data_IF_406069495977
#
_entry.id   IF_406069495977
#
_cell.length_a   1.000
_cell.length_b   1.000
_cell.length_c   1.000
_cell.angle_alpha   90.00
_cell.angle_beta   90.00
_cell.angle_gamma   90.00
#
_symmetry.space_group_name_H-M   'P 1'
#
loop_
_entity.id
_entity.type
_entity.pdbx_description
1 polymer ?
#
# COMPACT_ATOMS: atom_id res chain seq x y z
N UNK A 1 -3.17 14.29 -14.30
CA UNK A 1 -3.31 15.19 -12.86
C UNK A 1 -2.41 15.65 -12.84
N UNK A 2 -2.10 16.80 -12.57
CA UNK A 2 -1.68 18.01 -12.08
C UNK A 2 -0.11 17.88 -11.46
N UNK A 3 0.60 16.98 -11.27
CA UNK A 3 1.43 16.81 -10.31
C UNK A 3 2.56 18.04 -10.09
N UNK A 4 2.49 18.03 -8.95
CA UNK A 4 3.93 18.69 -8.13
C UNK A 4 5.26 18.38 -8.16
N UNK A 5 5.79 18.81 -9.51
CA UNK A 5 7.61 18.19 -10.18
C UNK A 5 8.66 18.72 -9.11
N UNK A 6 7.94 19.87 -8.78
CA UNK A 6 9.11 21.10 -7.90
C UNK A 6 10.13 20.43 -7.10
N UNK A 7 10.01 19.44 -6.15
CA UNK A 7 10.80 19.05 -5.35
C UNK A 7 12.03 17.96 -6.49
N UNK A 8 10.95 17.27 -7.72
CA UNK A 8 12.19 16.55 -8.46
C UNK A 8 13.22 17.37 -9.49
N UNK A 9 12.73 18.79 -9.39
CA UNK A 9 13.18 19.74 -10.40
C UNK A 9 14.22 19.97 -9.32
N UNK A 10 14.16 20.87 -8.16
CA UNK A 10 14.90 20.76 -7.12
C UNK A 10 16.01 19.94 -6.90
N UNK A 11 15.93 18.33 -6.64
CA UNK A 11 17.23 16.96 -6.66
C UNK A 11 17.64 17.16 -8.03
N UNK A 12 17.34 17.20 -9.26
CA UNK A 12 18.10 17.41 -10.41
C UNK A 12 18.98 18.35 -10.40
N UNK A 13 18.75 19.62 -9.83
CA UNK A 13 19.40 20.92 -9.36
C UNK A 13 20.72 20.35 -8.68
N UNK A 14 20.28 20.25 -7.32
CA UNK A 14 21.41 19.38 -6.12
C UNK A 14 22.03 18.49 -6.80
N UNK A 15 21.80 17.31 -7.22
CA UNK A 15 22.63 16.26 -7.52
C UNK A 15 23.31 16.71 -8.72
N UNK A 16 23.42 17.66 -10.11
CA UNK A 16 23.88 18.35 -11.11
C UNK A 16 23.52 16.98 -12.29
N UNK A 17 22.56 16.22 -12.23
CA UNK A 17 22.36 15.31 -13.13
C UNK A 17 21.35 15.86 -14.40
N UNK A 18 21.29 15.72 -15.31
CA UNK A 18 20.36 15.80 -16.76
C UNK A 18 18.76 15.56 -16.28
N UNK A 19 19.05 14.51 -15.78
CA UNK A 19 17.53 13.63 -15.59
C UNK A 19 17.05 12.80 -14.75
N UNK A 20 15.99 12.27 -14.56
CA UNK A 20 15.37 10.96 -14.07
C UNK A 20 14.88 10.23 -15.01
N UNK A 21 15.36 9.23 -14.76
CA UNK A 21 14.66 7.91 -15.42
C UNK A 21 14.26 6.62 -14.61
N UNK A 22 13.45 6.21 -14.98
CA UNK A 22 12.39 4.77 -15.24
C UNK A 22 12.49 3.44 -15.94
N UNK A 23 12.71 2.81 -15.50
CA UNK A 23 12.41 1.81 -16.44
C UNK A 23 11.72 0.89 -16.21
N UNK A 24 10.31 0.92 -15.93
CA UNK A 24 9.76 -0.09 -15.55
C UNK A 24 8.13 -0.55 -15.82
N UNK A 25 7.53 -1.22 -16.22
CA UNK A 25 5.80 -1.51 -15.99
C UNK A 25 4.48 -0.54 -15.77
N UNK A 26 3.38 -0.84 -15.67
CA UNK A 26 2.81 0.31 -15.36
C UNK A 26 1.62 -0.08 -13.93
N UNK A 27 2.46 -1.37 -13.43
CA UNK A 27 1.94 -1.49 -12.07
C UNK A 27 3.60 -0.91 -10.88
N UNK A 28 4.31 -0.47 -11.24
CA UNK A 28 4.98 0.20 -10.68
C UNK A 28 4.91 1.83 -10.16
N UNK A 29 4.75 2.05 -9.22
CA UNK A 29 4.31 3.38 -8.53
C UNK A 29 4.83 4.77 -8.63
N UNK A 30 5.90 5.17 -9.19
CA UNK A 30 6.93 5.40 -9.34
C UNK A 30 6.71 6.48 -10.79
N UNK A 31 6.70 5.13 -11.93
CA UNK A 31 6.20 5.12 -13.10
C UNK A 31 5.07 5.58 -13.34
N UNK A 32 3.96 4.88 -12.55
CA UNK A 32 2.60 5.51 -13.09
C UNK A 32 2.53 6.97 -12.66
N UNK A 33 2.90 7.25 -11.62
CA UNK A 33 2.92 8.59 -11.14
C UNK A 33 3.31 9.59 -11.91
N UNK A 34 4.52 9.76 -12.17
CA UNK A 34 5.35 10.36 -13.74
C UNK A 34 4.51 10.47 -14.63
N UNK A 35 4.76 8.92 -14.91
CA UNK A 35 3.81 9.57 -16.76
C UNK A 35 2.12 9.08 -16.88
N UNK A 36 1.15 8.99 -15.65
CA UNK A 36 0.04 8.76 -15.76
C UNK A 36 -0.34 8.05 -16.29
N UNK A 37 0.65 6.80 -16.89
CA UNK A 37 -0.03 5.83 -17.57
C UNK A 37 0.22 4.39 -17.06
N UNK A 38 -0.18 3.36 -17.69
CA UNK A 38 0.16 1.96 -17.35
C UNK A 38 0.11 1.06 -18.96
N UNK A 39 0.95 0.24 -18.77
CA UNK A 39 1.03 -0.92 -19.88
C UNK A 39 1.54 -2.15 -19.10
N UNK A 40 1.61 -3.34 -19.68
CA UNK A 40 2.06 -4.48 -18.69
C UNK A 40 3.40 -4.80 -19.23
N UNK A 41 3.83 -4.18 -19.92
CA UNK A 41 5.23 -4.78 -20.46
C UNK A 41 5.97 -3.31 -19.85
N UNK A 42 7.50 -3.26 -19.60
CA UNK A 42 8.33 -2.23 -19.09
C UNK A 42 8.37 -1.07 -20.59
N UNK A 43 8.28 0.44 -19.96
CA UNK A 43 8.95 1.18 -20.83
C UNK A 43 9.42 2.31 -20.01
N UNK A 44 10.03 3.08 -20.41
CA UNK A 44 10.56 4.07 -20.37
C UNK A 44 10.04 5.54 -19.93
N UNK A 45 10.17 5.99 -18.80
CA UNK A 45 10.09 7.53 -18.66
C UNK A 45 11.61 8.19 -18.32
N UNK A 46 11.52 9.16 -18.78
CA UNK A 46 12.39 10.28 -18.41
C UNK A 46 11.71 11.62 -18.05
N UNK A 47 12.34 12.04 -17.44
CA UNK A 47 12.42 13.45 -16.70
C UNK A 47 13.15 14.22 -16.70
N UNK A 48 13.13 15.39 -17.07
CA UNK A 48 14.09 16.24 -17.37
C UNK A 48 13.57 18.05 -17.24
N UNK A 49 12.88 17.89 -16.52
CA UNK A 49 11.70 19.43 -16.29
C UNK A 49 10.87 19.09 -17.59
N UNK A 50 10.71 18.09 -18.04
CA UNK A 50 9.08 17.67 -18.46
C UNK A 50 9.44 15.54 -18.75
N UNK A 51 8.32 15.55 -18.80
CA UNK A 51 8.21 14.08 -18.39
C UNK A 51 7.86 13.82 -20.54
N UNK A 52 8.92 12.74 -20.39
CA UNK A 52 8.98 11.77 -22.18
C UNK A 52 8.77 10.43 -21.89
N UNK A 53 8.28 10.22 -22.93
CA UNK A 53 7.65 8.44 -22.61
C UNK A 53 8.71 7.75 -24.24
N UNK A 54 9.59 6.86 -23.60
CA UNK A 54 9.64 5.78 -24.99
C UNK A 54 9.14 4.61 -24.69
N UNK A 55 8.18 4.02 -25.70
CA UNK A 55 7.46 2.90 -25.89
C UNK A 55 7.06 2.24 -26.80
N UNK A 56 6.72 1.42 -26.61
CA UNK A 56 6.94 0.14 -27.86
C UNK A 56 5.42 0.16 -29.19
N UNK A 57 5.88 0.04 -29.99
CA UNK A 57 4.81 0.46 -31.46
C UNK A 57 3.46 -0.22 -30.76
N UNK A 58 2.83 -1.38 -30.08
CA UNK A 58 1.99 -1.77 -29.66
C UNK A 58 0.90 -1.04 -28.93
N UNK A 59 1.91 -0.04 -27.78
CA UNK A 59 1.39 0.65 -26.92
C UNK A 59 1.43 2.54 -27.41
N UNK A 60 1.85 2.79 -28.35
CA UNK A 60 2.15 4.16 -28.31
C UNK A 60 0.96 4.78 -28.78
N UNK A 61 0.04 4.03 -29.52
CA UNK A 61 -0.99 4.90 -29.79
C UNK A 61 -2.14 5.24 -28.77
N UNK A 62 -1.89 4.29 -27.27
CA UNK A 62 -2.72 4.36 -26.27
C UNK A 62 -1.94 5.66 -25.41
N UNK A 63 -0.69 5.54 -25.34
CA UNK A 63 -0.01 6.51 -24.69
C UNK A 63 0.31 7.97 -25.06
N UNK A 64 -0.20 8.28 -26.07
CA UNK A 64 -0.53 9.50 -27.01
C UNK A 64 -1.69 10.28 -26.23
N UNK A 65 -2.76 8.99 -26.35
CA UNK A 65 -3.89 9.53 -25.62
C UNK A 65 -4.53 9.86 -24.28
N UNK A 66 -3.45 8.95 -23.22
CA UNK A 66 -3.77 8.98 -22.25
C UNK A 66 -2.98 9.08 -21.42
N UNK A 67 -1.55 9.37 -21.64
CA UNK A 67 -0.01 9.61 -20.73
C UNK A 67 0.09 11.33 -20.40
N UNK A 68 -0.03 11.45 -18.87
CA UNK A 68 0.30 13.04 -18.28
C UNK A 68 1.92 12.94 -18.95
N UNK A 69 2.11 12.97 -19.95
CA UNK A 69 3.54 13.06 -21.04
C UNK A 69 3.67 14.37 -21.80
N UNK A 70 4.72 15.00 -22.02
CA UNK A 70 5.20 16.17 -23.11
C UNK A 70 5.14 15.54 -24.28
N UNK A 71 6.03 14.46 -24.35
CA UNK A 71 6.19 13.50 -25.41
C UNK A 71 6.43 12.42 -25.33
N UNK A 72 6.05 11.58 -26.44
CA UNK A 72 5.39 9.94 -26.80
C UNK A 72 6.51 9.08 -27.87
N UNK A 73 7.31 8.90 -27.69
CA UNK A 73 8.05 8.25 -28.55
C UNK A 73 8.76 6.53 -28.79
N UNK A 74 9.09 6.11 -29.86
CA UNK A 74 8.54 4.95 -30.28
C UNK A 74 10.12 3.99 -30.00
N UNK A 75 9.86 2.91 -29.99
CA UNK A 75 11.11 2.50 -29.67
C UNK A 75 11.95 2.17 -30.97
N UNK A 76 11.34 2.39 -32.32
CA UNK A 76 11.15 2.63 -33.81
C UNK A 76 11.98 3.85 -33.93
N UNK A 77 11.55 4.66 -33.44
CA UNK A 77 12.45 6.01 -33.90
C UNK A 77 13.84 6.30 -33.61
N UNK A 78 14.52 4.94 -32.80
CA UNK A 78 15.36 5.04 -32.38
C UNK A 78 16.01 3.43 -33.38
N UNK A 79 16.05 3.28 -33.82
CA UNK A 79 16.64 1.98 -34.85
C UNK A 79 16.66 1.06 -33.71
N UNK A 80 15.37 0.68 -32.95
CA UNK A 80 15.75 -0.50 -32.14
C UNK A 80 15.61 -1.81 -32.50
N UNK A 81 15.43 -2.33 -33.67
CA UNK A 81 15.66 -3.23 -34.68
C UNK A 81 16.26 -3.72 -35.11
N UNK A 82 17.24 -3.14 -35.86
CA UNK A 82 18.63 -3.23 -36.28
C UNK A 82 19.34 -3.13 -34.95
N UNK A 83 19.09 -2.51 -33.99
CA UNK A 83 20.02 -2.69 -32.78
C UNK A 83 19.72 -4.22 -31.77
N UNK A 84 18.64 -4.58 -31.80
CA UNK A 84 18.51 -5.47 -31.30
C UNK A 84 19.03 -6.95 -32.26
N UNK A 85 18.85 -6.71 -34.13
CA UNK A 85 19.35 -7.71 -34.76
C UNK A 85 20.90 -7.76 -34.68
N UNK A 86 21.82 -6.55 -34.49
CA UNK A 86 23.17 -6.58 -34.13
C UNK A 86 23.58 -6.92 -32.85
N UNK A 87 23.31 -6.52 -31.77
CA UNK A 87 23.59 -6.59 -30.52
C UNK A 87 22.88 -7.52 -29.47
N UNK A 88 21.58 -8.31 -30.14
CA UNK A 88 21.14 -8.96 -29.00
C UNK A 88 19.89 -8.30 -28.76
N UNK A 89 18.96 -9.00 -27.63
CA UNK A 89 17.61 -8.33 -27.17
C UNK A 89 18.47 -6.83 -26.19
N UNK A 90 19.07 -7.65 -25.05
CA UNK A 90 19.99 -6.33 -23.92
C UNK A 90 20.55 -5.34 -24.45
N UNK A 91 21.63 -6.10 -25.39
CA UNK A 91 22.49 -4.45 -25.93
C UNK A 91 22.06 -3.45 -26.92
N UNK A 92 20.90 -4.32 -27.61
CA UNK A 92 20.10 -3.18 -28.65
C UNK A 92 19.00 -2.67 -27.63
N UNK A 93 18.55 -2.95 -26.84
CA UNK A 93 17.45 -2.17 -25.72
C UNK A 93 18.39 -0.92 -25.12
N UNK A 94 19.63 -0.88 -24.62
CA UNK A 94 20.70 -0.11 -24.42
C UNK A 94 21.18 1.03 -25.01
N UNK A 95 21.37 0.30 -25.79
CA UNK A 95 21.30 1.41 -27.64
C UNK A 95 20.40 2.11 -27.62
N UNK A 96 18.90 1.60 -27.64
CA UNK A 96 17.61 2.58 -28.32
C UNK A 96 17.53 3.61 -26.97
N UNK A 97 17.52 3.21 -26.07
CA UNK A 97 17.45 4.03 -24.68
C UNK A 97 18.61 5.17 -24.26
N UNK A 98 19.56 4.48 -24.84
CA UNK A 98 20.77 5.88 -24.89
C UNK A 98 20.65 6.77 -25.90
N UNK A 99 20.42 6.16 -27.33
CA UNK A 99 19.70 7.36 -28.42
C UNK A 99 18.51 8.31 -28.07
N UNK A 100 17.62 7.83 -27.04
CA UNK A 100 16.38 8.36 -27.27
C UNK A 100 17.19 10.00 -25.92
N UNK A 101 18.21 9.39 -24.47
CA UNK A 101 18.49 10.22 -23.86
C UNK A 101 19.26 11.52 -24.67
N UNK A 102 19.99 10.79 -25.43
CA UNK A 102 20.94 12.00 -26.55
C UNK A 102 20.35 12.63 -27.23
N UNK A 103 19.14 12.64 -27.70
CA UNK A 103 18.26 13.35 -28.44
C UNK A 103 17.70 14.20 -27.77
N UNK A 104 17.51 14.09 -26.68
CA UNK A 104 16.98 14.89 -25.15
C UNK A 104 18.32 15.70 -24.66
N UNK A 105 19.37 15.50 -24.82
CA UNK A 105 20.08 16.05 -24.53
C UNK A 105 21.18 15.96 -23.16
N UNK A 106 20.70 14.40 -23.01
CA UNK A 106 20.64 13.80 -21.40
C UNK A 106 22.01 12.84 -21.75
N UNK A 107 22.97 13.70 -20.72
CA UNK A 107 24.11 12.96 -20.74
C UNK A 107 24.61 11.63 -19.24
N UNK A 108 23.92 12.43 -18.30
CA UNK A 108 23.58 11.99 -16.92
C UNK A 108 22.24 11.68 -16.70
N UNK A 109 21.97 10.42 -15.69
CA UNK A 109 21.03 10.20 -15.17
C UNK A 109 20.59 9.62 -14.00
N UNK A 110 19.55 10.14 -12.87
CA UNK A 110 19.70 9.39 -11.29
C UNK A 110 18.08 8.08 -12.15
N UNK A 111 18.41 7.14 -11.44
CA UNK A 111 17.60 6.21 -11.40
C UNK A 111 16.99 5.47 -9.78
N UNK A 112 15.61 4.71 -9.82
CA UNK A 112 15.38 4.20 -8.69
C UNK A 112 16.29 3.27 -8.26
N UNK A 113 16.20 3.26 -6.92
CA UNK A 113 17.20 1.82 -6.32
C UNK A 113 16.91 0.92 -6.49
N UNK A 114 15.64 0.11 -7.47
CA UNK A 114 15.35 -0.86 -8.12
C UNK A 114 15.76 -0.67 -9.56
N UNK A 115 16.38 0.09 -10.30
CA UNK A 115 16.56 0.47 -11.71
C UNK A 115 17.22 -0.81 -12.45
N UNK A 116 16.40 -2.00 -13.26
CA UNK A 116 17.00 -2.78 -13.81
C UNK A 116 18.99 -2.93 -13.93
N UNK A 117 19.70 -3.24 -13.63
CA UNK A 117 21.34 -3.30 -13.34
C UNK A 117 21.61 -3.70 -14.57
N UNK A 118 21.29 -4.28 -15.23
CA UNK A 118 21.55 -4.60 -16.53
C UNK A 118 21.64 -3.25 -18.03
N UNK A 119 20.09 -2.70 -17.35
CA UNK A 119 20.00 -1.45 -18.31
C UNK A 119 21.14 -0.42 -18.16
N UNK A 120 21.54 -0.32 -16.48
CA UNK A 120 22.20 0.82 -15.94
C UNK A 120 23.53 0.21 -16.59
N UNK A 121 24.00 -0.83 -16.29
CA UNK A 121 25.43 -1.37 -16.87
C UNK A 121 25.43 -0.92 -18.66
N UNK A 122 24.59 -0.87 -19.50
CA UNK A 122 24.00 -1.03 -20.55
C UNK A 122 24.22 0.32 -21.31
N UNK A 123 23.79 1.49 -20.27
CA UNK A 123 23.78 2.10 -20.21
C UNK A 123 25.48 3.20 -20.14
N UNK A 124 25.77 2.67 -19.01
CA UNK A 124 27.53 3.38 -18.42
C UNK A 124 28.44 2.76 -19.70
N UNK A 125 28.56 1.73 -20.42
CA UNK A 125 28.78 1.27 -21.76
C UNK A 125 28.98 2.09 -22.65
N UNK A 126 27.97 2.91 -22.94
CA UNK A 126 27.35 3.93 -23.94
C UNK A 126 27.81 5.49 -23.47
N UNK A 127 28.69 5.43 -21.87
CA UNK A 127 28.81 7.07 -21.45
C UNK A 127 27.85 7.83 -20.84
N UNK A 128 26.60 6.96 -20.85
CA UNK A 128 25.66 7.99 -19.81
C UNK A 128 26.30 7.60 -18.62
N UNK A 129 25.83 8.77 -17.61
CA UNK A 129 26.00 8.97 -16.00
C UNK A 129 25.23 7.99 -15.48
N UNK A 130 25.36 7.03 -14.46
CA UNK A 130 23.67 6.68 -14.16
C UNK A 130 24.21 6.34 -13.04
N UNK A 131 23.39 6.96 -12.01
CA UNK A 131 23.33 7.40 -10.63
C UNK A 131 21.95 6.50 -9.63
N UNK A 132 22.70 5.93 -8.66
CA UNK A 132 21.18 5.64 -7.91
C UNK A 132 20.77 6.57 -6.83
N UNK A 133 19.14 6.64 -6.75
CA UNK A 133 18.86 7.42 -5.94
C UNK A 133 18.38 6.55 -4.70
N UNK A 134 18.89 6.56 -3.96
CA UNK A 134 19.15 5.62 -2.60
C UNK A 134 18.07 6.01 -2.24
N UNK A 135 17.35 7.43 -1.77
CA UNK A 135 16.59 7.79 -0.87
C UNK A 135 15.27 7.96 -1.44
N UNK A 136 15.06 7.97 -2.84
CA UNK A 136 13.90 7.46 -3.66
C UNK A 136 13.07 9.23 -3.35
N UNK A 137 13.74 10.07 -4.41
CA UNK A 137 13.00 11.12 -4.42
C UNK A 137 11.53 11.18 -4.73
N UNK A 138 11.14 10.66 -5.54
CA UNK A 138 9.11 10.15 -6.19
C UNK A 138 8.89 9.79 -5.54
N UNK A 139 9.10 9.16 -4.70
CA UNK A 139 8.55 8.12 -3.54
C UNK A 139 8.35 9.02 -2.16
N UNK A 140 9.05 9.81 -2.56
CA UNK A 140 8.93 11.20 -1.00
C UNK A 140 7.87 12.01 -1.76
N UNK A 141 7.84 12.71 -3.00
CA UNK A 141 6.78 13.29 -3.25
C UNK A 141 5.41 12.64 -3.37
N UNK A 142 5.35 11.06 -3.78
CA UNK A 142 4.14 10.60 -3.87
C UNK A 142 3.43 10.44 -2.36
N UNK A 143 4.88 10.12 -1.23
CA UNK A 143 4.14 10.13 0.37
C UNK A 143 3.31 11.72 0.74
N UNK A 144 3.19 12.26 0.07
CA UNK A 144 2.37 13.69 0.08
C UNK A 144 1.25 13.96 -0.80
N UNK A 145 0.14 13.38 -0.48
CA UNK A 145 -1.10 13.63 -1.70
C UNK A 145 -1.32 14.88 -1.75
N UNK A 146 -1.78 14.63 -3.02
CA UNK A 146 -2.49 16.41 -3.40
C UNK A 146 -4.13 15.71 -3.55
N UNK A 147 -4.96 16.77 -3.01
CA UNK A 147 -6.08 16.96 -2.81
C UNK A 147 -7.12 15.75 -3.84
N UNK A 148 -6.84 15.59 -5.21
CA UNK A 148 -7.23 14.53 -6.11
C UNK A 148 -6.91 12.91 -5.66
N UNK A 149 -5.43 13.24 -5.28
CA UNK A 149 -5.50 11.60 -4.79
C UNK A 149 -5.99 11.27 -3.63
N UNK A 150 -6.37 11.99 -2.50
CA UNK A 150 -6.86 11.74 -1.37
C UNK A 150 -8.19 10.92 -1.55
N UNK A 151 -8.92 11.80 -2.82
CA UNK A 151 -10.40 11.38 -3.04
C UNK A 151 -10.69 10.21 -3.86
N UNK A 152 -8.82 9.60 -4.46
CA UNK A 152 -9.35 8.66 -5.40
C UNK A 152 -9.45 7.56 -3.86
N UNK A 153 -7.92 7.87 -2.97
CA UNK A 153 -8.06 6.87 -1.40
C UNK A 153 -9.21 6.62 -1.18
N UNK A 154 -10.05 7.96 -0.73
CA UNK A 154 -10.70 7.70 0.15
C UNK A 154 -12.37 7.09 -0.72
N UNK A 155 -12.31 6.84 -1.91
CA UNK A 155 -13.43 6.39 -3.15
C UNK A 155 -12.65 4.97 -2.92
N UNK A 156 -11.60 4.17 -3.21
CA UNK A 156 -11.22 3.46 -2.82
C UNK A 156 -11.32 2.78 -1.34
N UNK A 157 -11.83 3.07 -0.11
CA UNK A 157 -11.79 2.99 1.17
C UNK A 157 -13.10 2.58 0.99
N UNK A 158 -14.27 3.25 0.73
CA UNK A 158 -15.41 2.78 0.58
C UNK A 158 -16.04 1.93 -0.01
N UNK A 159 -15.04 1.34 -1.33
CA UNK A 159 -15.30 0.10 -1.82
C UNK A 159 -15.03 -0.71 -0.36
N UNK A 160 -13.31 -0.64 0.08
CA UNK A 160 -12.94 -1.57 1.09
C UNK A 160 -14.51 -1.61 2.47
N UNK A 161 -14.82 -0.99 2.89
CA UNK A 161 -15.82 -1.04 3.75
C UNK A 161 -17.04 -1.55 3.83
N UNK A 162 -17.51 -1.68 2.03
CA UNK A 162 -18.39 -2.26 1.58
C UNK A 162 -17.84 -3.97 1.46
N UNK A 163 -16.81 -4.16 1.38
CA UNK A 163 -16.02 -5.38 1.34
C UNK A 163 -16.09 -6.21 2.60
N UNK A 164 -15.59 -5.34 4.08
CA UNK A 164 -15.72 -5.13 4.82
C UNK A 164 -17.10 -5.88 5.63
N UNK A 165 -18.18 -5.20 5.06
CA UNK A 165 -20.02 -5.39 5.24
C UNK A 165 -20.09 -6.60 4.88
N UNK A 166 -19.20 -7.24 3.63
CA UNK A 166 -19.89 -8.21 2.99
C UNK A 166 -18.82 -9.31 4.25
N UNK A 167 -18.39 -8.76 4.26
CA UNK A 167 -17.44 -10.16 5.40
C UNK A 167 -18.15 -10.25 6.73
N UNK A 168 -18.46 -9.31 7.22
CA UNK A 168 -19.36 -9.28 8.38
C UNK A 168 -20.74 -9.85 8.44
N UNK A 169 -21.39 -9.59 6.95
CA UNK A 169 -22.73 -10.18 6.80
C UNK A 169 -22.60 -11.80 6.76
N UNK A 170 -21.42 -12.15 6.02
CA UNK A 170 -21.51 -13.67 6.16
C UNK A 170 -20.99 -14.30 7.49
N UNK A 171 -20.42 -13.74 8.47
CA UNK A 171 -19.67 -14.03 9.60
C UNK A 171 -20.85 -13.74 10.61
N UNK A 172 -21.94 -13.20 10.51
CA UNK A 172 -23.18 -12.97 10.73
C UNK A 172 -23.97 -13.82 10.67
N UNK A 173 -24.12 -14.15 9.44
CA UNK A 173 -25.40 -15.43 9.23
C UNK A 173 -25.11 -16.61 9.50
N UNK A 174 -23.67 -16.77 10.06
CA UNK A 174 -23.28 -18.66 9.90
C UNK A 174 -23.63 -18.82 11.97
N UNK A 175 -23.96 -20.11 11.93
CA UNK A 175 -24.23 -20.87 12.78
C UNK A 175 -23.57 -21.41 13.48
N UNK A 176 -23.07 -21.74 15.00
CA UNK A 176 -21.93 -22.20 15.78
C UNK A 176 -22.50 -23.87 15.56
N UNK A 177 -21.84 -24.82 15.20
CA UNK A 177 -22.03 -25.87 15.51
C UNK A 177 -20.19 -26.78 15.84
N UNK A 178 -20.28 -27.57 17.12
CA UNK A 178 -19.08 -28.13 17.91
C UNK A 178 -18.16 -27.18 17.53
N UNK A 179 -17.99 -25.94 18.30
CA UNK A 179 -17.12 -24.74 17.91
C UNK A 179 -16.90 -24.93 16.16
N UNK A 180 -17.40 -25.19 15.66
CA UNK A 180 -17.19 -24.57 13.98
C UNK A 180 -18.63 -23.63 13.14
N UNK A 181 -18.14 -22.52 13.04
CA UNK A 181 -18.51 -21.83 12.31
C UNK A 181 -19.58 -22.60 10.96
N UNK A 182 -20.70 -22.33 10.47
CA UNK A 182 -21.91 -22.88 9.47
C UNK A 182 -22.58 -22.13 8.74
N UNK A 183 -22.36 -22.01 7.60
CA UNK A 183 -23.47 -21.09 6.70
C UNK A 183 -24.00 -21.91 5.51
N UNK A 184 -25.57 -22.19 5.71
CA UNK A 184 -26.19 -22.51 4.46
C UNK A 184 -26.02 -24.24 4.77
N UNK A 185 -25.62 -24.73 6.07
CA UNK A 185 -25.48 -26.45 6.18
C UNK A 185 -24.36 -26.70 5.74
N UNK A 186 -22.88 -26.10 5.13
CA UNK A 186 -21.66 -26.23 5.14
C UNK A 186 -20.85 -25.02 5.75
N UNK A 187 -19.42 -25.82 6.65
CA UNK A 187 -18.72 -25.17 7.44
C UNK A 187 -18.26 -23.75 6.38
N UNK A 188 -18.65 -22.30 7.34
CA UNK A 188 -17.82 -21.48 6.85
C UNK A 188 -16.42 -21.48 7.18
N UNK A 189 -16.00 -21.44 5.83
CA UNK A 189 -14.39 -21.25 5.52
C UNK A 189 -13.65 -19.92 5.52
N UNK A 190 -12.72 -19.82 5.58
CA UNK A 190 -11.67 -18.34 5.31
C UNK A 190 -11.86 -18.24 3.61
N UNK A 191 -11.97 -19.08 2.89
CA UNK A 191 -11.57 -19.13 1.44
C UNK A 191 -13.51 -18.88 1.56
N UNK A 192 -14.24 -19.08 1.68
CA UNK A 192 -15.75 -18.33 1.38
C UNK A 192 -15.54 -17.30 1.69
N UNK A 193 -15.31 -16.34 2.79
CA UNK A 193 -15.30 -15.50 3.00
C UNK A 193 -14.56 -14.43 2.07
N UNK A 194 -13.30 -14.59 2.01
CA UNK A 194 -12.28 -14.20 1.28
C UNK A 194 -12.90 -13.81 -0.43
N UNK A 195 -13.65 -14.96 -1.01
CA UNK A 195 -14.32 -14.97 -2.04
C UNK A 195 -15.50 -14.07 -1.82
N UNK A 196 -16.64 -14.01 -0.91
CA UNK A 196 -17.26 -13.08 -0.82
C UNK A 196 -16.64 -11.57 -0.79
N UNK A 197 -15.77 -11.55 0.02
CA UNK A 197 -14.68 -9.78 -0.58
C UNK A 197 -14.29 -9.34 -1.61
N UNK A 198 -13.34 -10.52 -2.30
CA UNK A 198 -13.81 -10.32 -3.63
C UNK A 198 -14.46 -10.01 -4.76
N UNK A 199 -15.81 -10.86 -4.67
CA UNK A 199 -16.91 -10.06 -5.70
C UNK A 199 -17.58 -9.23 -4.91
N UNK A 200 -17.23 -8.71 -3.79
CA UNK A 200 -17.92 -7.06 -3.32
C UNK A 200 -16.61 -6.53 -4.20
N UNK A 201 -15.50 -6.30 -4.03
CA UNK A 201 -14.82 -5.43 -4.15
C UNK A 201 -14.81 -5.41 -6.27
N UNK A 202 -15.16 -6.54 -7.17
CA UNK A 202 -15.27 -6.33 -8.10
C UNK A 202 -16.79 -5.88 -8.57
N UNK A 203 -17.81 -5.59 -8.15
CA UNK A 203 -18.96 -5.10 -8.54
C UNK A 203 -18.59 -3.23 -8.35
N UNK A 204 -17.51 -3.02 -7.26
CA UNK A 204 -16.75 -1.68 -6.95
C UNK A 204 -15.74 -0.93 -7.84
N UNK A 205 -15.14 -1.93 -9.38
CA UNK A 205 -14.00 -1.99 -9.96
C UNK A 205 -12.93 -1.77 -9.00
N UNK A 206 -12.52 -2.66 -7.89
CA UNK A 206 -11.28 -2.65 -7.41
C UNK A 206 -10.90 -3.90 -7.97
N UNK A 207 -9.09 -3.77 -7.49
CA UNK A 207 -8.74 -5.38 -7.46
C UNK A 207 -7.97 -5.67 -6.19
N UNK A 208 -7.98 -7.06 -5.92
CA UNK A 208 -7.21 -7.57 -4.40
C UNK A 208 -6.67 -8.40 -4.97
N UNK A 209 -5.02 -8.79 -4.42
CA UNK A 209 -4.67 -9.56 -5.01
C UNK A 209 -4.13 -10.79 -3.84
N UNK A 210 -4.34 -9.81 -2.30
CA UNK A 210 -4.32 -10.79 -1.23
C UNK A 210 -5.24 -9.99 -0.48
N UNK A 211 -6.00 -11.16 0.62
CA UNK A 211 -6.36 -10.42 1.87
C UNK A 211 -6.47 -11.37 2.90
N UNK A 212 -6.11 -11.23 3.90
CA UNK A 212 -5.91 -12.06 5.32
C UNK A 212 -8.18 -12.04 5.70
N UNK A 213 -7.97 -13.61 6.38
CA UNK A 213 -9.32 -13.88 6.94
C UNK A 213 -8.60 -15.18 7.63
N UNK A 214 -7.86 -14.59 9.21
CA UNK A 214 -7.26 -15.45 10.04
C UNK A 214 -8.26 -15.47 11.09
N UNK A 215 -7.98 -17.00 11.99
CA UNK A 215 -8.90 -17.34 12.69
C UNK A 215 -7.82 -18.06 13.88
N UNK A 216 -8.42 -17.51 15.20
CA UNK A 216 -7.84 -18.25 16.12
C UNK A 216 -6.26 -18.37 16.25
N UNK A 217 -5.73 -19.49 16.00
CA UNK A 217 -4.12 -19.60 16.24
C UNK A 217 -4.04 -18.76 14.79
N UNK A 218 -4.52 -18.98 13.72
CA UNK A 218 -3.85 -18.67 12.57
C UNK A 218 -4.12 -17.20 12.69
N UNK A 219 -4.92 -16.26 13.22
CA UNK A 219 -4.64 -15.15 13.80
C UNK A 219 -3.66 -14.51 14.81
N UNK A 220 -2.81 -15.39 14.99
CA UNK A 220 -1.97 -15.16 15.89
C UNK A 220 -0.06 -14.82 15.37
N UNK A 221 -0.45 -14.79 13.70
CA UNK A 221 1.12 -14.38 12.91
C UNK A 221 -0.40 -13.16 12.06
N UNK A 222 0.57 -11.59 12.36
CA UNK A 222 -0.22 -10.58 11.54
C UNK A 222 0.20 -11.47 10.00
N UNK A 223 0.76 -11.70 9.52
CA UNK A 223 0.74 -11.81 7.52
C UNK A 223 -0.17 -13.27 7.07
N UNK A 224 -0.37 -14.42 8.15
CA UNK A 224 -1.39 -15.26 7.99
C UNK A 224 -2.92 -15.63 7.11
N UNK A 225 -2.80 -15.16 6.01
CA UNK A 225 -3.80 -15.50 4.79
C UNK A 225 -4.96 -16.26 5.39
N UNK A 226 -4.55 -17.20 6.59
CA UNK A 226 -6.13 -17.92 6.99
C UNK A 226 -6.58 -18.79 6.10
N UNK A 227 -7.07 -20.00 6.57
CA UNK A 227 -7.33 -20.90 5.39
C UNK A 227 -8.44 -22.04 6.21
N UNK A 228 -9.18 -22.82 5.47
CA UNK A 228 -9.99 -23.90 6.22
C UNK A 228 -11.51 -23.09 7.05
N UNK A 229 -11.86 -23.98 7.56
CA UNK A 229 -13.28 -23.47 8.62
C UNK A 229 -12.83 -23.14 9.99
N UNK A 230 -13.93 -21.61 10.03
CA UNK A 230 -13.46 -21.02 11.01
C UNK A 230 -14.31 -21.47 12.08
N UNK A 231 -13.45 -21.16 13.66
CA UNK A 231 -14.22 -21.08 14.72
C UNK A 231 -15.09 -20.58 15.33
N UNK A 232 -15.81 -20.77 15.97
CA UNK A 232 -16.90 -20.13 17.10
C UNK A 232 -16.28 -19.70 18.26
N UNK A 233 -16.28 -18.40 18.71
CA UNK A 233 -15.88 -18.17 19.88
C UNK A 233 -14.22 -17.23 19.84
N UNK A 234 -13.55 -17.91 19.14
CA UNK A 234 -11.96 -17.34 18.92
C UNK A 234 -12.02 -15.62 17.36
N UNK A 235 -11.35 -14.93 17.89
CA UNK A 235 -11.12 -14.09 17.27
C UNK A 235 -10.73 -14.29 15.55
N UNK A 236 -11.41 -13.40 14.33
CA UNK A 236 -11.51 -13.17 13.30
C UNK A 236 -10.70 -12.45 12.82
N UNK A 237 -9.46 -12.37 12.03
CA UNK A 237 -8.94 -11.45 11.65
C UNK A 237 -9.08 -11.23 10.33
N UNK A 238 -10.20 -9.77 9.64
CA UNK A 238 -9.96 -9.60 8.38
C UNK A 238 -9.57 -8.09 7.92
N UNK A 239 -8.55 -8.74 7.33
CA UNK A 239 -7.80 -7.33 6.44
C UNK A 239 -7.71 -6.92 5.15
N UNK A 240 -8.37 -6.30 4.77
CA UNK A 240 -8.68 -5.75 3.40
C UNK A 240 -7.63 -4.58 2.59
N UNK A 241 -7.16 -4.86 1.71
CA UNK A 241 -6.48 -4.17 1.29
C UNK A 241 -6.64 -3.23 -0.23
N UNK A 242 -7.54 -3.15 -0.96
CA UNK A 242 -7.82 -3.47 -2.27
C UNK A 242 -7.31 -2.85 -3.05
N UNK A 243 -6.97 -2.50 -4.65
CA UNK A 243 -6.31 -0.94 -5.13
C UNK A 243 -7.94 -0.84 -6.33
N UNK A 244 -7.79 0.28 -6.39
CA UNK A 244 -8.70 0.84 -7.33
C UNK A 244 -8.05 0.50 -9.13
N UNK A 245 -8.78 -0.20 -9.89
CA UNK A 245 -8.46 -0.47 -11.10
C UNK A 245 -8.41 0.77 -12.12
N UNK A 246 -9.20 2.00 -11.81
CA UNK A 246 -9.04 3.18 -12.34
C UNK A 246 -8.13 3.87 -12.43
N UNK A 247 -7.77 4.03 -10.66
CA UNK A 247 -7.08 5.49 -10.27
C UNK A 247 -5.55 4.55 -10.10
N UNK A 248 -5.68 3.67 -9.28
CA UNK A 248 -4.87 2.61 -9.04
C UNK A 248 -3.89 3.08 -7.95
N UNK A 249 -5.21 3.50 -6.50
CA UNK A 249 -4.65 4.39 -5.31
C UNK A 249 -5.03 3.10 -4.56
N UNK A 250 -4.50 2.47 -3.40
CA UNK A 250 -5.16 1.69 -2.60
C UNK A 250 -5.84 2.31 -1.56
N UNK A 251 -6.35 1.36 -1.01
CA UNK A 251 -7.05 1.83 0.70
C UNK A 251 -6.44 0.26 1.49
N UNK A 252 -6.44 0.47 2.88
CA UNK A 252 -6.67 -0.58 3.78
C UNK A 252 -7.02 0.08 4.92
N UNK A 253 -7.81 -1.59 5.86
CA UNK A 253 -8.60 -1.92 6.80
C UNK A 253 -8.44 -2.83 7.20
N UNK A 254 -8.35 -2.94 8.39
CA UNK A 254 -8.63 -4.14 9.41
C UNK A 254 -9.59 -3.80 10.67
N UNK A 255 -10.15 -5.20 10.83
CA UNK A 255 -11.17 -5.29 11.91
C UNK A 255 -11.03 -6.91 12.26
N UNK A 256 -11.10 -6.91 13.28
CA UNK A 256 -11.46 -8.42 14.30
C UNK A 256 -12.72 -8.44 14.62
N UNK A 257 -13.20 -9.75 14.34
CA UNK A 257 -14.47 -10.07 14.48
C UNK A 257 -14.61 -11.64 15.09
N UNK A 258 -15.49 -11.82 16.24
CA UNK A 258 -16.06 -12.78 16.98
C UNK A 258 -17.63 -13.38 16.78
N UNK A 259 -17.76 -14.76 16.16
CA UNK A 259 -19.34 -15.16 16.39
C UNK A 259 -19.38 -15.72 17.60
N UNK A 260 -20.15 -15.62 18.65
CA UNK A 260 -20.38 -16.25 19.98
C UNK A 260 -20.18 -16.06 21.39
N UNK A 261 -19.22 -16.82 22.15
CA UNK A 261 -18.31 -15.29 23.27
C UNK A 261 -16.83 -15.42 23.06
N UNK A 262 -15.88 -14.62 23.08
CA UNK A 262 -14.76 -14.57 23.46
C UNK A 262 -14.30 -14.85 24.22
N UNK A 263 -13.08 -14.97 24.79
CA UNK A 263 -12.46 -15.01 25.77
C UNK A 263 -11.93 -13.77 26.60
N UNK A 264 -12.70 -13.75 27.63
CA UNK A 264 -12.12 -12.18 28.58
C UNK A 264 -10.52 -11.72 27.87
N UNK A 265 -9.72 -12.67 27.80
CA UNK A 265 -8.24 -12.18 27.40
C UNK A 265 -8.59 -11.21 26.12
N UNK A 266 -9.26 -12.23 25.18
CA UNK A 266 -9.89 -11.65 23.68
C UNK A 266 -10.75 -10.10 23.71
N UNK A 267 -11.48 -10.29 24.94
CA UNK A 267 -12.29 -8.66 24.80
C UNK A 267 -11.71 -7.80 25.24
N UNK A 268 -10.39 -8.05 26.58
CA UNK A 268 -9.65 -7.07 26.89
C UNK A 268 -8.72 -6.76 25.97
N UNK A 269 -7.87 -7.92 25.18
CA UNK A 269 -6.74 -6.81 23.89
C UNK A 269 -7.89 -5.95 22.94
N UNK A 270 -9.38 -6.87 22.68
CA UNK A 270 -9.71 -5.64 21.75
C UNK A 270 -9.90 -3.81 22.48
N UNK A 271 -9.81 -4.21 23.42
CA UNK A 271 -10.78 -2.61 24.22
C UNK A 271 -9.11 -2.06 24.14
N UNK A 272 -8.08 -2.81 24.75
CA UNK A 272 -6.58 -2.01 24.52
C UNK A 272 -6.40 -1.40 22.84
N UNK A 273 -6.49 -2.63 22.38
CA UNK A 273 -6.24 -2.04 20.81
C UNK A 273 -6.62 -0.81 20.09
N UNK A 274 -8.44 -0.52 20.75
CA UNK A 274 -9.44 0.28 20.49
C UNK A 274 -8.63 1.77 20.74
N UNK A 275 -7.87 1.63 22.39
CA UNK A 275 -7.41 2.50 23.08
C UNK A 275 -6.22 3.23 22.54
N UNK A 276 -5.36 2.12 22.09
CA UNK A 276 -3.80 2.10 21.28
C UNK A 276 -4.08 3.11 20.36
N UNK A 277 -5.10 2.31 19.36
CA UNK A 277 -5.68 3.36 18.50
C UNK A 277 -5.91 4.58 18.48
N UNK A 278 -6.78 4.80 19.42
CA UNK A 278 -7.14 6.10 19.80
C UNK A 278 -6.11 6.89 20.37
N UNK A 279 -4.87 6.83 20.97
CA UNK A 279 -4.13 7.09 21.54
C UNK A 279 -3.06 7.89 20.47
N UNK A 280 -2.89 6.58 19.52
CA UNK A 280 -1.85 7.07 17.65
C UNK A 280 -2.50 8.22 17.51
N UNK A 281 -4.18 8.27 17.41
CA UNK A 281 -5.15 9.32 16.50
C UNK A 281 -4.72 10.28 16.61
N UNK A 282 -4.88 10.61 18.33
CA UNK A 282 -4.38 11.73 18.89
C UNK A 282 -3.29 12.35 19.12
N UNK A 283 -2.31 11.84 18.71
CA UNK A 283 -0.98 12.26 18.28
C UNK A 283 -0.76 12.58 16.96
N UNK A 284 -1.11 12.53 16.02
CA UNK A 284 -0.63 12.84 14.80
C UNK A 284 -1.26 13.49 14.13
N UNK A 285 -0.16 14.65 13.96
CA UNK A 285 -0.53 16.00 13.45
C UNK A 285 0.88 16.51 12.67
N UNK A 286 0.62 17.37 11.58
CA UNK A 286 2.06 17.73 11.13
C UNK A 286 2.92 18.20 12.19
N UNK A 287 4.37 17.78 11.53
CA UNK A 287 5.44 17.79 12.40
C UNK A 287 5.91 17.25 13.40
N UNK A 288 5.28 16.17 13.69
CA UNK A 288 5.10 15.03 14.60
C UNK A 288 5.83 14.13 14.03
N UNK A 289 6.93 13.38 14.37
CA UNK A 289 8.01 12.49 14.10
C UNK A 289 7.00 11.19 14.46
N UNK A 290 6.80 10.25 13.64
CA UNK A 290 5.95 8.74 13.34
C UNK A 290 6.47 7.79 14.29
N UNK A 291 7.58 7.78 15.28
CA UNK A 291 7.81 7.51 16.37
C UNK A 291 7.20 7.81 17.62
N UNK A 292 6.89 8.89 17.57
CA UNK A 292 5.84 9.50 18.78
C UNK A 292 4.86 8.78 18.79
N UNK A 293 3.97 8.58 17.75
CA UNK A 293 2.99 8.22 17.47
C UNK A 293 2.85 6.69 17.69
N UNK A 294 4.02 6.04 17.10
CA UNK A 294 4.18 4.44 17.38
C UNK A 294 4.48 4.65 19.17
N UNK A 295 5.21 5.19 19.84
CA UNK A 295 5.52 5.35 20.92
C UNK A 295 3.80 5.69 22.16
N UNK A 296 2.82 6.39 21.26
CA UNK A 296 1.60 6.15 21.87
C UNK A 296 1.02 4.94 22.20
N UNK A 297 1.14 3.97 21.13
CA UNK A 297 0.83 3.03 21.00
C UNK A 297 1.63 1.77 22.09
N UNK A 298 3.00 1.79 21.83
CA UNK A 298 3.71 1.33 22.99
C UNK A 298 3.16 1.19 24.09
N UNK A 299 3.09 2.55 24.54
CA UNK A 299 2.73 3.07 26.02
C UNK A 299 1.51 2.95 26.41
N UNK A 300 0.31 2.34 25.77
CA UNK A 300 -0.87 1.94 26.26
C UNK A 300 -0.72 0.15 26.44
N UNK A 301 0.06 -0.48 25.50
CA UNK A 301 0.13 -1.79 25.66
C UNK A 301 1.27 -2.19 26.97
N UNK A 302 1.92 -1.36 26.90
CA UNK A 302 3.19 -1.25 28.14
C UNK A 302 2.70 -1.20 29.46
N UNK A 303 1.70 -0.05 29.51
CA UNK A 303 0.68 0.23 30.65
C UNK A 303 0.15 -0.76 31.37
N UNK A 304 -0.44 -1.70 30.18
CA UNK A 304 -0.79 -2.76 30.47
C UNK A 304 -0.29 -4.16 30.54
N UNK A 305 1.15 -3.94 30.92
CA UNK A 305 2.07 -5.29 31.01
C UNK A 305 2.42 -6.13 30.28
N UNK A 306 1.62 -5.86 28.59
CA UNK A 306 1.69 -6.49 27.73
C UNK A 306 3.06 -6.36 26.96
N UNK A 307 3.56 -6.93 26.19
CA UNK A 307 5.58 -6.75 25.40
C UNK A 307 5.49 -6.51 24.44
N UNK A 308 6.03 -5.89 24.04
CA UNK A 308 6.38 -4.55 22.52
C UNK A 308 7.46 -4.57 22.13
N UNK A 309 7.83 -4.59 21.12
CA UNK A 309 9.34 -4.41 20.13
C UNK A 309 9.78 -3.71 21.07
N UNK A 310 9.37 -2.78 21.27
CA UNK A 310 10.34 -1.65 21.57
C UNK A 310 10.76 -1.67 23.20
N UNK A 311 10.15 -2.35 23.93
CA UNK A 311 10.66 -3.09 25.19
C UNK A 311 11.51 -3.56 25.06
N UNK A 312 11.44 -5.05 24.29
CA UNK A 312 12.22 -6.36 23.69
C UNK A 312 11.72 -6.71 22.32
N UNK A 313 13.20 -6.36 21.94
CA UNK A 313 13.13 -6.40 20.56
C UNK A 313 13.55 -8.15 19.89
N UNK A 314 13.14 -9.30 21.11
CA UNK A 314 13.12 -10.58 20.70
C UNK A 314 11.49 -10.95 20.88
N UNK A 315 10.62 -10.23 21.30
CA UNK A 315 9.46 -10.77 21.83
C UNK A 315 8.95 -10.94 20.65
N UNK A 316 8.06 -12.41 20.37
CA UNK A 316 7.51 -12.86 19.85
C UNK A 316 5.63 -12.88 19.75
N UNK A 317 5.24 -12.67 20.94
CA UNK A 317 3.81 -11.86 21.54
C UNK A 317 3.88 -10.58 21.88
N UNK A 318 2.64 -10.06 21.84
CA UNK A 318 2.00 -8.90 22.27
C UNK A 318 2.01 -8.04 20.89
N UNK A 319 2.61 -6.20 20.89
CA UNK A 319 3.01 -5.79 19.95
C UNK A 319 4.11 -5.87 18.64
N UNK A 320 4.10 -6.53 18.24
CA UNK A 320 5.07 -7.33 17.43
C UNK A 320 5.18 -6.58 15.75
N UNK A 321 4.83 -5.36 15.47
CA UNK A 321 5.03 -4.81 14.34
C UNK A 321 5.25 -3.24 14.31
N UNK A 322 4.96 -2.37 13.24
CA UNK A 322 4.32 -0.83 13.89
C UNK A 322 3.43 -0.32 13.73
N UNK A 323 3.19 1.02 14.04
CA UNK A 323 1.58 1.46 14.30
C UNK A 323 1.30 1.60 12.43
N UNK A 324 2.23 2.00 11.70
CA UNK A 324 1.65 1.95 10.68
C UNK A 324 2.22 2.39 9.37
N UNK A 325 2.10 2.44 8.05
CA UNK A 325 2.49 3.32 6.74
C UNK A 325 2.04 4.02 5.75
N UNK A 326 2.67 4.54 5.06
CA UNK A 326 1.93 5.20 4.18
C UNK A 326 0.87 4.33 3.31
N UNK A 327 0.18 4.75 2.47
CA UNK A 327 -0.99 4.01 1.71
C UNK A 327 -0.70 4.79 0.12
N UNK A 328 -1.15 4.47 -0.81
CA UNK A 328 -1.09 5.52 -1.97
C UNK A 328 -1.31 4.47 -3.29
N UNK A 329 0.12 4.83 -4.48
CA UNK A 329 -0.25 4.06 -5.55
C UNK A 329 0.36 2.56 -5.39
N UNK A 330 1.43 2.42 -4.05
CA UNK A 330 1.55 1.09 -3.35
C UNK A 330 1.18 1.17 -2.24
N UNK A 331 0.87 -0.48 -1.55
CA UNK A 331 -0.34 -0.38 -0.37
C UNK A 331 1.08 0.13 1.13
N UNK A 332 2.49 -0.53 0.68
CA UNK A 332 3.38 0.58 1.26
C UNK A 332 4.06 1.63 0.78
N UNK A 333 3.83 2.86 1.77
CA UNK A 333 4.56 3.73 1.14
C UNK A 333 5.23 4.49 2.05
N UNK A 334 5.99 5.52 2.16
CA UNK A 334 6.00 6.46 3.11
C UNK A 334 5.25 7.83 3.51
N UNK A 335 5.19 7.96 5.08
CA UNK A 335 5.83 7.48 5.87
C UNK A 335 5.66 6.28 6.92
N UNK A 336 6.63 5.65 7.83
CA UNK A 336 6.36 5.15 8.71
C UNK A 336 5.81 5.21 9.71
N UNK A 337 4.48 4.55 10.60
CA UNK A 337 4.40 5.02 12.02
C UNK A 337 5.66 4.15 12.82
N UNK A 338 6.70 4.55 13.35
CA UNK A 338 7.41 3.08 13.62
C UNK A 338 8.39 4.23 14.35
N UNK A 339 9.60 3.33 14.79
CA UNK A 339 10.81 3.53 15.84
C UNK A 339 11.53 5.09 14.95
N UNK A 340 11.40 4.91 13.57
CA UNK A 340 12.21 6.10 13.01
C UNK A 340 11.57 7.29 12.76
N UNK A 341 12.37 8.19 13.11
CA UNK A 341 12.12 9.78 13.31
C UNK A 341 11.83 10.31 11.86
N UNK A 342 10.64 9.65 11.52
CA UNK A 342 10.64 10.83 9.91
C UNK A 342 9.12 11.53 10.35
N UNK A 343 9.51 12.78 10.42
CA UNK A 343 8.44 13.82 10.30
C UNK A 343 7.06 13.79 9.53
N UNK A 344 6.04 13.75 9.99
CA UNK A 344 4.52 13.75 9.44
C UNK A 344 4.65 15.04 8.72
N UNK A 345 4.11 15.11 7.61
CA UNK A 345 3.28 16.15 7.05
C UNK A 345 2.27 16.38 6.68
N UNK A 346 1.41 17.42 6.55
CA UNK A 346 0.59 17.40 5.57
C UNK A 346 -0.03 17.21 4.61
N UNK A 347 -1.08 16.03 4.44
CA UNK A 347 -1.53 15.26 2.92
C UNK A 347 -0.24 13.54 3.17
N UNK A 348 0.11 13.77 3.82
CA UNK A 348 0.42 11.80 4.37
C UNK A 348 -0.69 11.56 4.28
N UNK A 349 -0.97 10.29 3.80
CA UNK A 349 -1.86 9.29 3.86
C UNK A 349 -1.39 8.01 4.74
N UNK A 350 -1.73 7.43 5.89
CA UNK A 350 -0.86 6.30 6.38
C UNK A 350 -2.24 5.56 7.73
N UNK A 351 -1.88 4.52 7.36
CA UNK A 351 -2.55 3.64 8.42
C UNK A 351 -2.40 3.44 10.18
N UNK A 352 -3.46 3.52 10.62
CA UNK A 352 -3.17 3.15 12.01
C UNK A 352 -3.83 2.11 12.14
N UNK A 353 -2.94 0.91 12.80
CA UNK A 353 -3.46 -0.09 12.78
C UNK A 353 -2.72 -1.56 14.01
N UNK A 354 -2.65 -0.79 14.85
CA UNK A 354 -1.98 -1.61 16.55
C UNK A 354 -3.15 -3.18 16.84
N UNK A 355 -2.19 -4.08 17.07
CA UNK A 355 -2.33 -5.29 16.77
C UNK A 355 -1.97 -5.90 18.16
N UNK A 356 -2.15 -6.82 19.11
CA UNK A 356 -1.71 -8.01 19.78
C UNK A 356 -1.91 -9.69 19.20
N UNK A 357 -0.78 -10.18 19.47
CA UNK A 357 -0.48 -11.58 19.04
C UNK A 357 0.47 -12.35 19.87
N UNK A 358 -0.78 -13.41 20.36
CA UNK A 358 -0.16 -14.75 21.15
C UNK A 358 -0.52 -15.79 20.43
N UNK A 359 0.41 -16.69 19.92
CA UNK A 359 -0.41 -18.26 19.46
C UNK A 359 -1.36 -18.79 20.58
N UNK A 360 -1.34 -18.55 21.77
CA UNK A 360 -1.81 -19.33 23.00
C UNK A 360 -3.49 -18.30 23.01
N UNK A 361 -3.71 -17.50 22.38
CA UNK A 361 -4.91 -16.32 22.15
C UNK A 361 -5.06 -16.06 21.32
N UNK A 362 -4.29 -15.88 20.21
CA UNK A 362 -4.91 -15.89 18.58
C UNK A 362 -4.30 -14.43 18.08
N UNK A 363 -4.80 -13.53 17.82
CA UNK A 363 -4.55 -12.38 17.09
C UNK A 363 -5.61 -10.96 17.03
N UNK A 364 -5.30 -10.15 17.50
CA UNK A 364 -6.47 -8.73 17.38
C UNK A 364 -5.91 -7.67 16.87
N UNK A 365 -6.29 -7.22 15.56
CA UNK A 365 -6.07 -5.78 14.95
C UNK A 365 -7.31 -4.85 14.82
N UNK A 366 -7.03 -3.60 14.94
CA UNK A 366 -7.89 -2.99 14.12
C UNK A 366 -7.06 -1.24 13.38
N UNK A 367 -7.94 -1.23 12.51
CA UNK A 367 -7.18 -0.76 11.64
C UNK A 367 -8.06 0.55 10.69
N UNK A 368 -7.57 1.77 11.38
CA UNK A 368 -8.14 2.76 10.01
C UNK A 368 -7.20 3.47 9.21
N UNK A 369 -7.54 3.85 7.70
CA UNK A 369 -6.37 4.83 7.14
C UNK A 369 -7.00 6.58 7.47
N UNK A 370 -5.81 6.81 7.33
CA UNK A 370 -6.01 8.77 7.98
C UNK A 370 -5.31 9.13 7.24
N UNK A 371 -5.64 10.39 6.95
CA UNK A 371 -4.93 11.51 6.50
C UNK A 371 -4.13 12.75 7.20
N UNK A 372 -3.02 13.41 7.30
CA UNK A 372 -2.39 13.72 8.25
C UNK A 372 -3.03 15.39 8.05
N UNK A 373 -3.53 16.23 8.76
CA UNK A 373 -3.40 17.38 8.85
C UNK A 373 -2.69 18.44 9.67
N UNK A 374 -2.63 19.70 9.05
CA UNK A 374 -2.06 20.64 9.88
C UNK A 374 -2.13 20.74 11.66
N UNK A 375 -3.55 20.59 11.77
CA UNK A 375 -3.89 20.04 13.17
C UNK A 375 -4.60 19.30 13.76
N UNK A 376 -3.96 17.95 13.56
CA UNK A 376 -4.51 16.63 13.85
C UNK A 376 -4.31 15.33 12.52
N UNK A 377 -5.44 15.04 12.26
CA UNK A 377 -5.55 13.85 11.19
C UNK A 377 -7.43 13.72 10.88
N UNK A 378 -7.35 13.36 9.81
CA UNK A 378 -8.65 13.22 9.22
C UNK A 378 -8.96 11.53 9.04
N UNK A 379 -10.05 10.91 9.40
CA UNK A 379 -10.19 9.57 9.63
C UNK A 379 -10.71 9.04 8.19
N UNK A 380 -10.35 8.84 7.15
CA UNK A 380 -11.00 8.43 5.94
C UNK A 380 -11.77 6.95 5.84
N UNK A 381 -11.57 6.01 6.93
CA UNK A 381 -12.21 5.06 7.12
C UNK A 381 -13.65 5.15 7.95
N UNK A 382 -14.77 5.06 7.45
CA UNK A 382 -16.19 5.07 8.68
C UNK A 382 -17.05 3.96 8.89
N UNK A 383 -16.14 2.41 9.40
CA UNK A 383 -16.70 1.91 9.94
C UNK A 383 -16.96 0.82 10.97
N UNK A 384 -17.50 0.30 11.86
CA UNK A 384 -17.69 0.45 13.28
C UNK A 384 -16.43 -0.51 13.74
N UNK A 385 -16.06 -0.09 14.68
CA UNK A 385 -14.74 -1.56 15.71
C UNK A 385 -15.49 -2.65 16.81
N UNK A 386 -16.56 -3.00 16.51
CA UNK A 386 -17.35 -3.98 17.56
C UNK A 386 -16.54 -5.40 17.06
N UNK A 387 -16.21 -5.74 17.93
CA UNK A 387 -15.66 -7.48 18.05
C UNK A 387 -17.08 -8.08 18.03
N UNK A 388 -17.84 -8.54 18.48
CA UNK A 388 -19.19 -9.05 18.51
C UNK A 388 -19.92 -8.75 17.16
N UNK A 389 -20.37 -10.22 16.72
CA UNK A 389 -20.74 -9.85 15.08
C UNK A 389 -22.46 -10.81 15.48
N UNK A 390 -23.60 -10.14 14.63
CA UNK A 390 -24.87 -11.43 14.84
C UNK A 390 -25.44 -10.24 15.93
N UNK A 391 -25.21 -9.43 16.94
CA UNK A 391 -26.12 -8.66 18.30
C UNK A 391 -27.33 -7.66 16.85
N UNK A 392 -28.58 -7.73 17.52
CA UNK A 392 -29.36 -6.90 16.82
C UNK A 392 -29.18 -5.33 16.53
N UNK A 393 -28.36 -5.31 15.58
CA UNK A 393 -28.22 -3.75 14.68
C UNK A 393 -29.38 -3.25 14.51
N UNK A 394 -29.92 -1.63 15.05
CA UNK A 394 -30.68 -0.91 14.22
C UNK A 394 -29.65 -1.22 12.97
N UNK A 395 -30.81 -1.26 11.80
CA UNK A 395 -30.53 -0.77 10.60
C UNK A 395 -30.12 0.99 10.51
N UNK A 396 -28.78 1.03 10.28
CA UNK A 396 -28.38 2.23 9.68
C UNK A 396 -29.25 2.61 8.25
N UNK A 397 -29.91 3.76 8.10
CA UNK A 397 -30.38 4.54 7.40
C UNK A 397 -29.73 4.75 5.90
#
# INVERSE_FOLDING_TARGET
MDTDLSALDAFLDETGVDGYLIEADGDAADQRYLSGFTAPDPFVTLYDGRVHLLVSALEYGRAKRTAAADSVERHADYDHRSNVEEHGSHGGKSRTVAAFLDAHGVESVSVPAEFPVGSADGLRERGVTVEADADGVVGSIRARKLAPEIEHIRATQRANEAAMGRAEALLGAATANDGTLYLDGDPLTAERVKRGIEIELLEHDCALDETIVACGSDAADPHDRGSGPLSADEPIIVDIFPRSKASGYYADMTRTFCVGEPSETVRRWHELTCEAQAAALDAIEAGVPGNEVHGAVCDVYEDAGLPTLRADETTETGFIHTTGHGVGLDIHERPRLSEAETELEAGHVVTVEPGLYDPAVGGVRVEDLVVVTEAGCENLTDYPKELLVGGDRPATQ
#
